data_IF_801166266792
#
_entry.id   IF_801166266792
#
_cell.length_a   1.000
_cell.length_b   1.000
_cell.length_c   1.000
_cell.angle_alpha   90.00
_cell.angle_beta   90.00
_cell.angle_gamma   90.00
#
_symmetry.space_group_name_H-M   'P 1'
#
loop_
_entity.id
_entity.type
_entity.pdbx_description
1 polymer ?
#
# COMPACT_ATOMS: atom_id res chain seq x y z
N UNK A 1 -35.34 -5.49 -17.62
CA UNK A 1 -34.95 -4.55 -15.93
C UNK A 1 -34.01 -5.19 -15.28
N UNK A 2 -32.63 -4.17 -14.56
CA UNK A 2 -31.40 -5.07 -14.19
C UNK A 2 -31.90 -5.36 -12.48
N UNK A 3 -31.33 -6.48 -12.21
CA UNK A 3 -31.46 -6.31 -10.66
C UNK A 3 -30.77 -5.40 -10.35
N UNK A 4 -31.10 -4.24 -9.42
CA UNK A 4 -29.99 -4.08 -8.64
C UNK A 4 -29.33 -4.02 -7.36
N UNK A 5 -30.12 -5.16 -6.65
CA UNK A 5 -29.73 -6.03 -5.77
C UNK A 5 -28.39 -5.93 -5.09
N UNK A 6 -27.35 -6.86 -6.27
CA UNK A 6 -26.29 -7.48 -6.50
C UNK A 6 -25.45 -5.76 -5.85
N UNK A 7 -25.70 -5.01 -6.29
CA UNK A 7 -24.81 -3.64 -5.60
C UNK A 7 -24.74 -3.13 -4.25
N UNK A 8 -26.12 -3.69 -3.19
CA UNK A 8 -26.35 -4.08 -1.69
C UNK A 8 -25.94 -5.15 -1.24
N UNK A 9 -25.35 -6.38 -1.65
CA UNK A 9 -24.78 -7.18 -1.65
C UNK A 9 -23.62 -7.23 -0.16
N UNK A 10 -23.00 -8.04 0.65
CA UNK A 10 -22.15 -7.97 1.66
C UNK A 10 -20.46 -7.95 0.87
N UNK A 11 -20.95 -8.74 -0.72
CA UNK A 11 -19.61 -8.63 -1.07
C UNK A 11 -19.52 -7.27 -1.92
N UNK A 12 -20.44 -6.73 -1.93
CA UNK A 12 -20.12 -5.27 -2.77
C UNK A 12 -20.00 -4.23 -1.60
N UNK A 13 -20.21 -4.64 -0.29
CA UNK A 13 -20.35 -3.73 0.41
C UNK A 13 -18.56 -4.01 0.88
N UNK A 14 -18.05 -4.99 0.65
CA UNK A 14 -16.78 -5.37 0.98
C UNK A 14 -15.56 -4.96 0.08
N UNK A 15 -16.23 -4.79 -1.10
CA UNK A 15 -15.33 -4.10 -2.30
C UNK A 15 -15.16 -2.90 -2.03
N UNK A 16 -15.72 -2.16 -1.77
CA UNK A 16 -16.17 -1.07 -1.50
C UNK A 16 -15.32 -0.13 -0.41
N UNK A 17 -15.18 -1.47 0.58
CA UNK A 17 -14.78 -0.83 1.73
C UNK A 17 -13.24 -1.05 1.81
N UNK A 18 -12.76 -2.07 0.58
CA UNK A 18 -11.61 -2.62 0.41
C UNK A 18 -11.06 -1.35 -0.48
N UNK A 19 -11.63 -0.32 -1.79
CA UNK A 19 -11.50 0.82 -2.55
C UNK A 19 -11.32 1.65 -1.54
N UNK A 20 -12.09 2.50 -0.21
CA UNK A 20 -11.88 3.07 0.47
C UNK A 20 -10.90 3.47 1.24
N UNK A 21 -10.28 2.18 1.93
CA UNK A 21 -9.47 2.13 2.45
C UNK A 21 -7.94 1.85 1.76
N UNK A 22 -7.62 1.43 0.42
CA UNK A 22 -6.83 2.19 -0.48
C UNK A 22 -6.75 3.71 -0.26
N UNK A 23 -8.00 4.29 -0.83
CA UNK A 23 -8.20 5.67 -1.48
C UNK A 23 -7.46 6.15 0.03
N UNK A 24 -7.44 5.90 1.51
CA UNK A 24 -6.91 6.35 2.95
C UNK A 24 -5.28 6.63 2.48
N UNK A 25 -5.30 4.91 2.29
CA UNK A 25 -3.73 4.63 2.57
C UNK A 25 -3.03 5.58 1.13
N UNK A 26 -3.86 5.69 0.09
CA UNK A 26 -3.04 6.70 -1.30
C UNK A 26 -2.88 8.34 -0.29
N UNK A 27 -3.28 8.59 0.25
CA UNK A 27 -3.70 9.86 0.77
C UNK A 27 -2.41 10.11 1.39
N UNK A 28 -2.34 9.23 2.31
CA UNK A 28 -1.64 9.05 3.63
C UNK A 28 0.14 9.40 2.52
N UNK A 29 -0.19 8.05 1.85
CA UNK A 29 1.53 7.26 0.75
C UNK A 29 1.73 9.09 0.47
N UNK A 30 1.02 9.86 -0.06
CA UNK A 30 1.45 10.91 -0.58
C UNK A 30 1.77 12.00 0.10
N UNK A 31 0.88 12.26 1.35
CA UNK A 31 1.21 13.13 2.32
C UNK A 31 2.20 13.03 3.16
N UNK A 32 2.56 11.52 3.53
CA UNK A 32 4.37 11.10 3.58
C UNK A 32 5.02 11.47 2.90
N UNK A 33 4.95 11.54 1.89
CA UNK A 33 6.66 11.63 0.58
C UNK A 33 6.44 13.02 0.63
N UNK A 34 5.45 13.77 1.03
CA UNK A 34 5.70 15.35 1.29
C UNK A 34 6.23 15.94 2.06
N UNK A 35 6.27 15.23 3.03
CA UNK A 35 7.05 16.02 4.90
C UNK A 35 8.31 15.23 4.69
N UNK A 36 8.60 13.67 3.66
CA UNK A 36 10.59 13.71 4.40
C UNK A 36 10.82 14.58 3.63
N UNK A 37 12.41 14.94 4.19
CA UNK A 37 13.46 15.16 3.56
C UNK A 37 13.58 14.80 1.79
N UNK A 38 13.75 16.14 1.09
CA UNK A 38 13.49 15.42 -0.29
C UNK A 38 11.87 15.68 -0.68
N UNK A 39 10.91 15.63 -0.15
CA UNK A 39 9.77 14.87 -0.19
C UNK A 39 9.05 15.49 -1.69
N UNK A 40 9.18 16.14 -2.34
CA UNK A 40 8.55 16.14 -3.50
C UNK A 40 8.51 15.10 -4.55
N UNK A 41 9.75 14.45 -5.06
CA UNK A 41 10.31 13.84 -5.68
C UNK A 41 10.84 12.36 -5.21
N UNK A 42 9.73 11.99 -4.08
CA UNK A 42 9.87 10.84 -3.49
C UNK A 42 8.33 9.80 -4.27
N UNK A 43 8.73 8.52 -4.74
CA UNK A 43 7.77 7.66 -4.98
C UNK A 43 6.86 7.05 -4.25
N UNK A 44 6.10 6.91 -3.85
CA UNK A 44 5.23 5.74 -3.31
C UNK A 44 5.71 4.63 -2.93
N UNK A 45 6.51 4.10 -3.96
CA UNK A 45 7.89 2.82 -3.42
C UNK A 45 8.92 3.12 -2.46
N UNK A 46 9.48 4.28 -2.42
CA UNK A 46 10.07 4.86 -1.22
C UNK A 46 9.69 5.04 -0.17
N UNK A 47 8.30 5.65 -0.26
CA UNK A 47 7.60 5.15 1.41
C UNK A 47 7.73 4.48 1.75
N UNK A 48 7.44 3.11 0.77
CA UNK A 48 7.03 2.15 1.77
C UNK A 48 8.25 1.56 2.16
N UNK A 49 9.77 1.79 1.18
CA UNK A 49 10.97 1.33 2.02
C UNK A 49 11.71 1.88 3.08
N UNK A 50 10.77 3.55 3.34
CA UNK A 50 11.43 4.06 4.00
C UNK A 50 10.48 3.94 5.50
N UNK A 51 9.12 3.69 5.49
CA UNK A 51 8.38 2.92 6.63
C UNK A 51 9.03 1.48 7.45
N UNK A 52 9.06 0.87 6.25
CA UNK A 52 10.22 -0.92 6.38
C UNK A 52 11.26 -0.35 7.28
N UNK A 53 12.17 0.97 6.83
CA UNK A 53 13.43 0.76 7.42
C UNK A 53 13.18 1.46 9.25
N UNK A 54 12.17 2.16 9.16
CA UNK A 54 12.00 2.76 10.06
C UNK A 54 11.27 1.71 11.53
N UNK A 55 10.29 0.48 10.86
CA UNK A 55 10.24 -0.35 11.67
C UNK A 55 11.18 -1.50 11.91
N UNK A 56 12.38 -1.30 10.71
CA UNK A 56 13.78 -2.55 11.56
C UNK A 56 13.41 -3.97 10.87
N UNK A 57 12.47 -3.84 10.29
CA UNK A 57 12.03 -4.87 8.88
C UNK A 57 13.13 -5.21 8.08
N UNK A 58 14.46 -5.59 7.89
CA UNK A 58 15.39 -6.46 7.48
C UNK A 58 14.66 -6.74 5.85
N UNK A 59 15.24 -6.32 4.62
CA UNK A 59 14.91 -6.36 3.10
C UNK A 59 16.10 -7.39 2.90
N UNK A 60 15.50 -7.98 2.28
CA UNK A 60 16.14 -8.90 1.53
C UNK A 60 16.39 -7.83 -0.33
N UNK A 61 17.29 -7.73 -0.67
CA UNK A 61 17.83 -7.27 -2.18
C UNK A 61 16.75 -7.88 -3.17
N UNK A 62 15.92 -9.12 -3.37
CA UNK A 62 14.89 -9.60 -4.13
C UNK A 62 13.58 -8.69 -3.70
N UNK A 63 13.78 -8.10 -2.16
CA UNK A 63 12.10 -7.38 -2.19
C UNK A 63 12.23 -6.09 -2.21
N UNK A 64 13.65 -5.50 -2.11
CA UNK A 64 13.79 -4.15 -2.77
C UNK A 64 13.56 -3.89 -4.27
N UNK A 65 14.20 -4.87 -4.83
CA UNK A 65 14.11 -4.91 -6.40
C UNK A 65 12.59 -5.35 -6.56
N UNK A 66 12.06 -5.32 -6.04
CA UNK A 66 10.31 -5.98 -6.17
C UNK A 66 9.60 -4.59 -5.94
N UNK A 67 10.50 -4.23 -4.68
CA UNK A 67 9.16 -2.51 -4.30
C UNK A 67 9.81 -1.51 -5.14
N UNK A 68 10.87 -1.27 -6.03
CA UNK A 68 11.56 -0.25 -6.85
C UNK A 68 11.14 -0.44 -8.43
N UNK A 69 11.34 -2.07 -8.52
CA UNK A 69 10.40 -2.30 -10.17
C UNK A 69 9.42 -2.31 -10.02
N UNK A 70 8.24 -1.73 -9.30
CA UNK A 70 6.59 -1.60 -9.38
C UNK A 70 6.67 -0.69 -10.05
N UNK A 71 5.61 -1.12 -11.05
CA UNK A 71 4.84 -0.24 -12.16
C UNK A 71 3.88 0.12 -11.47
N UNK A 72 3.38 -0.94 -11.15
CA UNK A 72 1.64 -0.46 -10.44
C UNK A 72 1.08 0.40 -9.50
N UNK A 73 0.58 1.50 -9.91
CA UNK A 73 0.68 2.50 -8.76
C UNK A 73 0.05 2.30 -7.42
N UNK A 74 -0.94 1.50 -7.71
CA UNK A 74 -1.78 0.63 -6.48
C UNK A 74 -1.48 -0.44 -5.58
N UNK A 75 -0.04 -1.19 -5.95
CA UNK A 75 0.55 -2.08 -4.85
C UNK A 75 1.17 -1.45 -3.76
N UNK A 76 2.14 -0.14 -4.00
CA UNK A 76 2.89 0.50 -3.03
C UNK A 76 1.75 0.89 -1.67
N UNK A 77 0.70 1.31 -2.24
CA UNK A 77 -0.44 1.69 -1.44
C UNK A 77 -0.54 0.47 -0.40
N UNK A 78 -0.99 -0.79 -0.93
CA UNK A 78 -1.29 -1.75 -0.40
C UNK A 78 -0.32 -2.01 0.55
N UNK A 79 1.06 -2.19 0.23
CA UNK A 79 2.30 -2.73 0.95
C UNK A 79 2.34 -1.37 2.24
N UNK A 80 2.09 -0.21 1.57
CA UNK A 80 2.37 0.32 2.75
C UNK A 80 1.34 0.18 4.06
N UNK A 81 0.29 -0.17 3.69
CA UNK A 81 -0.85 -0.59 5.11
C UNK A 81 -0.05 -1.52 5.34
N UNK A 82 0.22 -2.61 4.98
CA UNK A 82 1.13 -4.08 5.55
C UNK A 82 2.69 -3.24 6.15
N UNK A 83 3.44 -2.87 5.82
CA UNK A 83 4.10 -2.07 6.09
C UNK A 83 4.49 -1.74 7.34
N UNK A 84 3.22 -0.87 7.91
CA UNK A 84 3.01 -0.36 9.43
C UNK A 84 2.40 -1.42 10.50
N UNK A 85 2.70 -2.37 10.29
CA UNK A 85 2.54 -3.68 11.01
C UNK A 85 3.42 -4.75 10.73
N UNK A 86 4.05 -4.49 9.96
CA UNK A 86 4.74 -5.83 9.65
C UNK A 86 5.98 -6.11 10.59
N UNK A 87 6.47 -7.35 10.70
CA UNK A 87 7.46 -8.04 11.65
C UNK A 87 8.36 -8.53 10.70
N UNK A 88 8.04 -8.83 9.44
CA UNK A 88 9.21 -9.50 8.48
C UNK A 88 8.57 -8.83 6.98
N UNK A 89 9.59 -8.84 5.69
CA UNK A 89 9.22 -8.59 4.56
C UNK A 89 8.09 -9.39 3.87
N UNK A 90 8.10 -10.44 4.16
CA UNK A 90 7.15 -11.44 3.39
C UNK A 90 5.78 -11.00 3.70
N UNK A 91 5.38 -10.42 5.07
CA UNK A 91 4.41 -9.66 5.60
C UNK A 91 3.78 -8.46 4.42
N UNK A 92 4.70 -7.50 4.22
CA UNK A 92 3.92 -6.93 3.11
C UNK A 92 3.92 -7.21 1.58
N UNK A 93 4.51 -8.15 1.43
CA UNK A 93 3.82 -9.13 -0.41
C UNK A 93 2.74 -10.16 0.18
N UNK A 94 2.09 -10.55 1.30
CA UNK A 94 1.13 -11.27 1.28
C UNK A 94 -0.62 -10.26 0.70
N UNK A 95 -1.20 -11.75 0.28
CA UNK A 95 -2.24 -11.25 -0.61
C UNK A 95 -3.51 -11.11 0.92
N UNK A 96 -3.73 -9.80 0.99
CA UNK A 96 -5.06 -10.00 2.04
C UNK A 96 -6.40 -9.89 1.46
#
# INVERSE_FOLDING_TARGET
MADLSFYKSPFAEEIREEGRQEGRFAVVAEALAELLPEGRERSRTEVVLFVLERRGVELSDAARERITGCEDPWLPVRWLRRALTATSTEDVFTEA
#
